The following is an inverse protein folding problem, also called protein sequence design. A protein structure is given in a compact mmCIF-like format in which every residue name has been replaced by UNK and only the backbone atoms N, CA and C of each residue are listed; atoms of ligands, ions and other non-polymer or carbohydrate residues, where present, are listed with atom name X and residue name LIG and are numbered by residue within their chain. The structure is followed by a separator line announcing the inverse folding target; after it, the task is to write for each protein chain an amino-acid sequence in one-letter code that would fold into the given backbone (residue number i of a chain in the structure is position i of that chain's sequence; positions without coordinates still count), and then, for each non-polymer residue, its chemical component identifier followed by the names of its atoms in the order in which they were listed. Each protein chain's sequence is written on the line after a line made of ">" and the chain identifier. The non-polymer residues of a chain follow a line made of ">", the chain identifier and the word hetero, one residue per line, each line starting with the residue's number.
data_IF_698337271080
#
_entry.id   IF_698337271080
#
_cell.length_a   1.000
_cell.length_b   1.000
_cell.length_c   1.000
_cell.angle_alpha   90.00
_cell.angle_beta   90.00
_cell.angle_gamma   90.00
#
_symmetry.space_group_name_H-M   'P 1'
#
loop_
_entity.id
_entity.type
_entity.pdbx_description
1 polymer ?
#
# COMPACT_ATOMS: atom_id res chain seq x y z
N UNK A 1 -24.28 1.86 -31.34
CA UNK A 1 -24.13 2.87 -29.85
C UNK A 1 -22.63 2.44 -29.25
N UNK A 2 -21.99 3.22 -29.24
CA UNK A 2 -20.77 3.03 -28.59
C UNK A 2 -20.19 2.77 -27.38
N UNK A 3 -20.45 1.87 -27.13
CA UNK A 3 -19.97 1.41 -25.75
C UNK A 3 -18.71 1.55 -25.31
N UNK A 4 -18.18 2.33 -24.78
CA UNK A 4 -16.89 2.57 -23.96
C UNK A 4 -16.39 2.09 -22.40
N UNK A 5 -16.08 1.01 -22.91
CA UNK A 5 -15.10 0.21 -21.61
C UNK A 5 -14.03 1.39 -21.17
N UNK A 6 -13.80 2.07 -20.11
CA UNK A 6 -12.98 2.33 -19.78
C UNK A 6 -11.42 1.58 -19.64
N UNK A 7 -10.31 2.01 -20.03
CA UNK A 7 -9.51 0.70 -20.20
C UNK A 7 -9.15 0.04 -18.93
N UNK A 8 -9.76 -1.32 -18.69
CA UNK A 8 -9.30 -1.93 -17.96
C UNK A 8 -8.52 -1.75 -16.85
N UNK A 9 -7.82 -1.88 -15.98
CA UNK A 9 -6.56 -1.73 -15.32
C UNK A 9 -7.02 -3.10 -15.07
N UNK A 10 -5.65 -4.08 -15.31
CA UNK A 10 -5.36 -5.46 -15.21
C UNK A 10 -4.69 -5.43 -13.64
N UNK A 11 -5.41 -5.80 -12.70
CA UNK A 11 -5.16 -5.85 -11.71
C UNK A 11 -4.68 -7.57 -11.33
N UNK A 12 -3.93 -7.72 -11.23
CA UNK A 12 -3.19 -8.95 -11.15
C UNK A 12 -3.40 -9.33 -9.87
N UNK A 13 -4.28 -10.25 -9.63
CA UNK A 13 -5.01 -10.85 -8.21
C UNK A 13 -4.10 -12.85 -8.44
N UNK A 14 -3.35 -12.89 -7.29
CA UNK A 14 -2.69 -13.76 -6.62
C UNK A 14 -3.65 -15.13 -6.28
N UNK A 15 -3.99 -15.97 -6.23
CA UNK A 15 -4.46 -16.81 -5.54
C UNK A 15 -3.94 -18.19 -5.36
N UNK A 16 -3.07 -18.25 -4.10
CA UNK A 16 -2.78 -19.56 -3.68
C UNK A 16 -4.13 -20.73 -3.74
N UNK A 17 -3.91 -21.42 -4.71
CA UNK A 17 -5.24 -22.42 -4.19
C UNK A 17 -5.53 -23.38 -2.89
N UNK A 18 -6.55 -23.30 -2.00
CA UNK A 18 -6.73 -24.18 -1.47
C UNK A 18 -8.33 -24.59 -2.11
N UNK A 19 -8.73 -25.51 -2.69
CA UNK A 19 -9.81 -25.84 -4.01
C UNK A 19 -11.15 -26.07 -2.77
N UNK A 20 -11.33 -25.55 -1.81
CA UNK A 20 -12.71 -26.10 -0.89
C UNK A 20 -12.99 -24.85 0.33
N UNK A 21 -12.07 -24.32 0.05
CA UNK A 21 -11.84 -23.14 1.13
C UNK A 21 -13.37 -22.40 1.15
N UNK A 22 -14.83 -22.34 2.22
CA UNK A 22 -16.13 -21.59 1.63
C UNK A 22 -15.68 -20.32 2.17
N UNK A 23 -14.96 -19.86 3.28
CA UNK A 23 -14.48 -18.60 3.53
C UNK A 23 -12.77 -18.31 2.90
N UNK A 24 -13.37 -17.00 2.60
CA UNK A 24 -12.25 -16.21 1.73
C UNK A 24 -11.50 -15.28 2.44
N UNK A 25 -10.57 -14.90 2.16
CA UNK A 25 -9.45 -14.02 3.27
C UNK A 25 -9.10 -13.20 2.08
N UNK A 26 -9.25 -11.55 2.26
CA UNK A 26 -8.06 -10.92 1.12
C UNK A 26 -6.87 -10.17 1.93
N UNK A 27 -6.19 -10.15 1.57
CA UNK A 27 -4.72 -9.74 1.95
C UNK A 27 -4.42 -7.75 0.94
N UNK A 28 -4.40 -6.71 2.38
CA UNK A 28 -4.31 -5.41 1.49
C UNK A 28 -3.33 -5.11 2.18
N UNK A 29 -2.07 -5.31 1.15
CA UNK A 29 -0.66 -4.61 1.50
C UNK A 29 -0.79 -2.91 1.90
N UNK A 30 0.98 -2.80 2.12
CA UNK A 30 1.00 -1.19 2.74
C UNK A 30 2.24 -1.36 1.02
N UNK A 31 3.26 0.46 1.95
CA UNK A 31 3.83 0.63 0.95
C UNK A 31 5.53 0.16 1.98
N UNK A 32 6.76 0.48 1.03
CA UNK A 32 6.82 -0.50 0.03
C UNK A 32 6.74 -2.21 -0.52
N UNK A 33 5.16 -2.54 -0.16
CA UNK A 33 4.63 -3.82 0.15
C UNK A 33 4.51 -4.21 -1.18
N UNK A 34 4.19 -5.73 -1.29
CA UNK A 34 3.59 -6.09 -2.62
C UNK A 34 2.55 -7.35 -2.27
N UNK A 35 1.97 -7.92 -2.89
CA UNK A 35 1.51 -9.29 -2.49
C UNK A 35 2.12 -10.26 -1.69
N UNK A 36 3.61 -10.45 -2.25
CA UNK A 36 4.61 -11.01 -1.77
C UNK A 36 4.80 -10.99 -0.10
N UNK A 37 4.22 -9.74 0.75
CA UNK A 37 4.37 -9.36 2.21
C UNK A 37 3.54 -10.31 2.48
N UNK A 38 2.52 -11.61 2.07
CA UNK A 38 1.58 -11.96 2.16
C UNK A 38 1.95 -13.53 2.59
N UNK A 39 3.02 -14.00 1.88
CA UNK A 39 3.28 -15.41 1.52
C UNK A 39 3.11 -16.53 2.21
N UNK A 40 3.66 -15.93 4.01
CA UNK A 40 3.35 -16.72 4.79
C UNK A 40 2.14 -17.22 5.73
N UNK A 41 1.51 -15.77 5.27
CA UNK A 41 0.13 -15.98 5.95
C UNK A 41 -0.94 -16.43 4.76
N UNK A 42 -0.54 -16.68 3.85
CA UNK A 42 -1.44 -17.00 2.78
C UNK A 42 -1.10 -18.42 2.83
N UNK A 43 -0.19 -18.97 3.09
CA UNK A 43 0.30 -20.89 3.35
C UNK A 43 -0.43 -21.14 4.15
N UNK A 44 -0.28 -20.39 5.36
CA UNK A 44 -1.05 -20.91 6.87
C UNK A 44 -2.37 -20.82 6.79
N UNK A 45 -2.82 -20.24 6.32
CA UNK A 45 -4.56 -19.92 6.17
C UNK A 45 -5.33 -20.87 5.19
N UNK A 46 -4.33 -20.86 3.61
CA UNK A 46 -4.77 -21.84 3.09
C UNK A 46 -4.75 -23.39 3.58
N UNK A 47 -3.39 -23.69 4.69
CA UNK A 47 -3.61 -25.16 5.34
C UNK A 47 -4.60 -25.02 6.40
N UNK A 48 -5.00 -23.97 6.72
CA UNK A 48 -6.57 -23.89 7.37
C UNK A 48 -7.45 -23.66 7.09
N UNK A 49 -7.44 -24.56 5.53
CA UNK A 49 -8.81 -24.15 5.10
C UNK A 49 -9.75 -22.85 4.28
N UNK A 50 -8.68 -22.04 3.94
CA UNK A 50 -9.15 -20.68 3.66
C UNK A 50 -9.13 -20.26 2.57
N UNK A 51 -9.33 -19.95 1.31
CA UNK A 51 -9.34 -19.66 0.42
C UNK A 51 -8.41 -17.90 0.25
N UNK A 52 -6.80 -17.77 0.08
CA UNK A 52 -6.40 -16.74 0.22
C UNK A 52 -5.91 -15.47 -1.21
N UNK A 53 -6.53 -14.90 -1.36
CA UNK A 53 -5.95 -14.04 -2.24
C UNK A 53 -5.59 -12.70 -1.68
N UNK A 54 -4.60 -12.46 -2.65
CA UNK A 54 -3.63 -10.60 -1.92
C UNK A 54 -3.43 -10.25 -3.51
N UNK A 55 -3.91 -9.09 -3.73
CA UNK A 55 -4.16 -8.54 -5.23
C UNK A 55 -2.62 -7.52 -4.58
N UNK A 56 -1.73 -7.17 -5.59
CA UNK A 56 -0.90 -5.98 -5.82
C UNK A 56 -1.96 -5.09 -6.03
N UNK A 57 -1.65 -3.85 -5.48
CA UNK A 57 -2.84 -2.76 -6.10
C UNK A 57 -2.22 -2.15 -7.53
N UNK A 58 -3.06 -1.24 -7.96
CA UNK A 58 -2.80 -0.27 -9.33
C UNK A 58 -1.66 -0.02 -9.29
N UNK A 59 -0.83 0.31 -9.57
CA UNK A 59 0.72 0.61 -9.83
C UNK A 59 1.35 0.07 -9.13
N UNK A 60 1.52 -0.97 -8.61
CA UNK A 60 2.24 -1.98 -7.52
C UNK A 60 2.54 -3.87 -8.32
N UNK A 61 3.75 -3.83 -8.27
CA UNK A 61 4.45 -5.13 -8.34
C UNK A 61 3.62 -5.71 -10.18
N UNK A 62 2.94 -6.67 -10.02
CA UNK A 62 2.86 -7.30 -11.28
C UNK A 62 1.18 -6.54 -11.42
N UNK A 63 0.43 -5.36 -10.89
CA UNK A 63 -0.77 -4.81 -11.52
C UNK A 63 -0.37 -3.65 -12.81
N UNK A 64 -1.06 -3.52 -13.36
CA UNK A 64 -0.72 -2.13 -13.82
C UNK A 64 -0.94 -1.08 -13.46
N UNK A 65 0.29 -0.33 -14.20
CA UNK A 65 0.20 1.35 -13.59
C UNK A 65 -1.11 1.98 -14.27
N UNK A 66 -2.18 3.32 -13.28
CA UNK A 66 -2.90 4.02 -13.86
C UNK A 66 -2.63 4.89 -14.79
N UNK A 67 -3.13 4.84 -15.79
CA UNK A 67 -2.92 6.24 -17.07
C UNK A 67 -2.56 7.46 -16.27
N UNK A 68 -3.02 7.76 -15.27
CA UNK A 68 -2.43 9.23 -14.59
C UNK A 68 -2.59 8.66 -12.81
N UNK A 69 -1.24 7.72 -12.80
CA UNK A 69 -0.68 7.77 -11.25
C UNK A 69 -0.98 9.00 -10.17
N UNK A 70 -1.15 10.15 -10.67
CA UNK A 70 -0.54 11.29 -9.88
C UNK A 70 -2.29 11.71 -9.20
N UNK A 71 -3.07 10.90 -9.97
CA UNK A 71 -4.70 11.37 -9.67
C UNK A 71 -4.91 9.81 -8.89
N UNK A 72 -4.62 8.60 -8.29
CA UNK A 72 -5.10 7.32 -7.70
C UNK A 72 -5.34 8.30 -6.42
N UNK A 73 -6.17 7.32 -6.09
CA UNK A 73 -6.81 7.81 -4.89
C UNK A 73 -7.13 6.33 -3.99
N UNK A 74 -7.30 6.95 -2.25
CA UNK A 74 -7.82 5.64 -1.89
C UNK A 74 -9.41 4.73 -2.38
N UNK A 75 -9.78 6.01 -2.94
CA UNK A 75 -11.23 5.49 -3.46
C UNK A 75 -11.30 4.41 -4.14
N UNK A 76 -10.10 5.01 -5.44
CA UNK A 76 -9.73 4.08 -6.52
C UNK A 76 -9.56 2.60 -5.77
N UNK A 77 -8.58 2.20 -4.71
CA UNK A 77 -8.23 0.73 -4.04
C UNK A 77 -9.57 0.70 -3.58
N UNK A 78 -10.28 1.23 -3.28
CA UNK A 78 -11.63 1.06 -2.84
C UNK A 78 -12.75 0.10 -3.67
N UNK A 79 -12.73 0.74 -4.86
CA UNK A 79 -13.53 0.44 -6.19
C UNK A 79 -12.56 -0.67 -6.51
N UNK A 80 -11.56 -0.95 -6.98
CA UNK A 80 -10.33 -2.03 -7.13
C UNK A 80 -11.17 -3.59 -6.65
N UNK A 81 -11.30 -3.18 -5.01
CA UNK A 81 -11.77 -3.99 -4.04
C UNK A 81 -12.94 -4.74 -4.51
N UNK A 82 -13.70 -4.35 -4.62
CA UNK A 82 -14.96 -4.52 -4.74
C UNK A 82 -15.28 -5.17 -6.07
N UNK A 83 -13.98 -4.66 -7.77
CA UNK A 83 -14.41 -5.37 -8.86
C UNK A 83 -13.95 -6.62 -8.54
N UNK A 84 -12.76 -6.62 -8.06
CA UNK A 84 -12.23 -8.08 -7.66
C UNK A 84 -12.89 -9.11 -6.81
N UNK A 85 -13.97 -8.51 -5.87
CA UNK A 85 -14.79 -9.53 -5.61
C UNK A 85 -15.91 -10.07 -6.53
N UNK A 86 -16.32 -8.74 -7.74
CA UNK A 86 -17.59 -9.22 -8.54
C UNK A 86 -16.94 -10.08 -9.27
N UNK A 87 -15.78 -9.82 -9.92
CA UNK A 87 -15.33 -10.39 -10.95
C UNK A 87 -14.99 -11.90 -10.36
N UNK A 88 -14.33 -12.09 -9.28
CA UNK A 88 -14.82 -13.60 -8.74
C UNK A 88 -15.48 -14.27 -8.25
N UNK A 89 -17.09 -13.29 -8.36
CA UNK A 89 -18.14 -14.04 -7.53
C UNK A 89 -18.01 -14.11 -6.18
N UNK A 90 -17.50 -13.50 -5.25
CA UNK A 90 -16.83 -13.69 -3.87
C UNK A 90 -17.91 -12.91 -3.23
N UNK A 91 -19.01 -13.13 -2.53
CA UNK A 91 -19.85 -12.11 -1.66
C UNK A 91 -19.27 -11.30 -0.68
N UNK A 92 -18.87 -12.22 0.58
CA UNK A 92 -18.43 -12.34 1.47
C UNK A 92 -16.83 -12.47 1.92
N UNK A 93 -16.01 -11.52 2.23
CA UNK A 93 -14.56 -12.09 2.90
C UNK A 93 -13.84 -11.62 4.22
N UNK A 94 -13.08 -11.90 4.95
CA UNK A 94 -12.34 -11.08 5.36
C UNK A 94 -11.12 -10.45 5.27
N UNK A 95 -11.00 -9.46 5.82
CA UNK A 95 -10.07 -8.49 5.52
C UNK A 95 -8.81 -8.40 6.52
N UNK A 96 -7.50 -8.49 5.73
CA UNK A 96 -6.30 -8.59 6.62
C UNK A 96 -5.28 -7.56 6.12
N UNK A 97 -5.18 -6.11 7.01
CA UNK A 97 -4.72 -5.31 6.34
C UNK A 97 -3.41 -4.86 6.94
N UNK A 98 -2.51 -4.50 6.62
CA UNK A 98 -0.97 -3.65 6.97
C UNK A 98 -0.38 -2.88 6.51
N UNK A 99 0.11 -1.34 7.09
CA UNK A 99 0.54 -0.34 6.93
C UNK A 99 -0.43 0.46 6.50
N UNK A 100 -0.55 1.03 5.17
CA UNK A 100 -1.64 2.15 4.30
C UNK A 100 -2.84 1.45 4.02
N UNK A 101 -2.59 -0.36 4.07
CA UNK A 101 -3.75 -1.00 3.72
C UNK A 101 -5.11 -1.08 4.55
N UNK A 102 -5.12 -1.07 5.83
CA UNK A 102 -5.61 -0.71 6.84
C UNK A 102 -7.02 0.44 6.20
N UNK A 103 -6.20 1.78 5.61
CA UNK A 103 -7.57 2.83 5.14
C UNK A 103 -8.67 2.27 4.23
N UNK A 104 -7.65 1.43 2.71
CA UNK A 104 -9.07 0.98 1.97
C UNK A 104 -10.56 0.13 2.49
N UNK A 105 -9.13 -0.87 3.78
CA UNK A 105 -9.91 -1.86 4.41
C UNK A 105 -10.87 -1.52 5.29
N UNK A 106 -11.12 -0.19 6.01
CA UNK A 106 -11.91 0.41 6.84
C UNK A 106 -12.72 1.09 5.94
N UNK A 107 -12.46 1.68 4.93
CA UNK A 107 -13.53 2.30 4.27
C UNK A 107 -14.44 1.29 3.35
N UNK A 108 -14.08 0.47 3.06
CA UNK A 108 -14.61 -0.80 2.48
C UNK A 108 -15.60 -1.17 3.20
N UNK A 109 -15.35 -2.08 4.23
CA UNK A 109 -16.01 -2.34 5.61
C UNK A 109 -17.88 -1.54 5.78
N UNK A 110 -17.06 -0.30 5.88
CA UNK A 110 -18.01 1.16 5.85
C UNK A 110 -18.94 1.53 5.00
N UNK A 111 -18.69 0.97 3.72
CA UNK A 111 -19.36 1.21 2.62
C UNK A 111 -20.05 0.04 2.03
N UNK A 112 -19.27 -1.09 2.62
CA UNK A 112 -20.20 -1.91 2.00
C UNK A 112 -19.68 -3.21 3.10
N UNK A 113 -20.30 -2.74 4.33
CA UNK A 113 -20.79 -3.89 5.14
C UNK A 113 -20.98 -5.33 4.66
N UNK A 114 -22.10 -5.30 4.30
CA UNK A 114 -23.16 -6.36 3.70
C UNK A 114 -21.89 -7.71 2.99
N UNK A 115 -20.75 -6.63 2.31
CA UNK A 115 -18.97 -8.18 1.93
C UNK A 115 -18.09 -8.04 2.74
N UNK A 116 -18.66 -7.46 3.99
CA UNK A 116 -17.42 -7.89 4.96
C UNK A 116 -17.83 -8.76 6.11
N UNK A 117 -17.15 -9.92 6.76
CA UNK A 117 -17.36 -11.34 7.44
C UNK A 117 -16.20 -10.66 9.01
N UNK A 118 -15.16 -10.11 8.96
CA UNK A 118 -14.06 -9.18 9.67
C UNK A 118 -12.91 -8.35 9.16
N UNK A 119 -12.78 -7.91 9.77
CA UNK A 119 -11.32 -7.14 9.27
C UNK A 119 -10.22 -6.95 10.91
N UNK A 120 -8.94 -7.33 10.14
CA UNK A 120 -7.88 -8.00 10.93
C UNK A 120 -6.76 -6.43 10.15
N UNK A 121 -6.41 -5.91 11.48
CA UNK A 121 -5.16 -4.65 11.17
C UNK A 121 -3.63 -4.44 11.52
N UNK A 122 -3.25 -4.13 11.35
CA UNK A 122 -1.49 -4.12 12.01
C UNK A 122 -1.39 -2.80 11.55
N UNK A 123 -0.88 -2.32 12.27
CA UNK A 123 0.00 -0.96 12.27
C UNK A 123 -0.91 0.66 12.06
N UNK A 124 -1.83 0.85 11.27
CA UNK A 124 -2.15 2.05 11.28
C UNK A 124 -3.29 1.94 11.87
N UNK A 125 -3.90 2.12 12.90
CA UNK A 125 -5.41 2.55 13.48
C UNK A 125 -6.52 3.10 12.95
N UNK A 126 -8.02 2.88 12.93
CA UNK A 126 -8.65 3.59 12.49
C UNK A 126 -8.83 4.88 13.13
N UNK A 127 -9.09 5.89 12.10
CA UNK A 127 -8.98 7.18 12.08
C UNK A 127 -10.27 7.55 11.87
N UNK A 128 -11.48 8.19 12.75
CA UNK A 128 -12.41 8.42 12.09
C UNK A 128 -12.06 10.37 11.39
N UNK A 129 -12.71 10.56 9.92
CA UNK A 129 -12.80 11.64 9.53
C UNK A 129 -12.47 13.33 10.42
N UNK A 130 -11.58 14.07 10.52
CA UNK A 130 -11.20 15.18 11.12
C UNK A 130 -9.63 15.60 11.28
N UNK A 131 -9.73 16.90 12.07
CA UNK A 131 -8.45 17.34 11.70
C UNK A 131 -7.03 16.74 12.51
N UNK A 132 -6.46 15.72 11.89
CA UNK A 132 -5.33 15.54 13.01
C UNK A 132 -4.38 16.93 13.37
N UNK A 133 -4.55 17.20 14.71
CA UNK A 133 -3.64 18.00 15.39
C UNK A 133 -1.87 17.39 15.26
N UNK A 134 -1.99 15.94 15.37
CA UNK A 134 -0.29 16.01 15.78
C UNK A 134 0.32 16.06 14.69
N UNK A 135 0.17 16.74 13.35
CA UNK A 135 0.72 16.63 11.93
C UNK A 135 1.62 17.87 12.46
N UNK A 136 0.72 19.02 13.17
CA UNK A 136 1.73 20.12 13.43
C UNK A 136 2.95 19.95 14.29
N UNK A 137 2.99 18.89 14.83
CA UNK A 137 4.13 19.02 16.03
C UNK A 137 5.05 17.98 15.47
N UNK A 138 5.35 17.18 14.24
CA UNK A 138 6.53 16.38 13.68
C UNK A 138 7.11 17.27 13.21
N UNK A 139 8.67 17.09 13.33
CA UNK A 139 9.97 17.93 12.56
C UNK A 139 9.91 17.46 10.81
N UNK A 140 10.44 19.09 10.64
CA UNK A 140 10.62 19.02 8.90
C UNK A 140 11.26 17.72 8.33
N UNK A 141 12.45 17.08 9.52
CA UNK A 141 12.71 15.76 9.24
C UNK A 141 12.25 14.55 8.89
N UNK A 142 10.92 14.30 9.46
CA UNK A 142 9.88 13.26 9.43
C UNK A 142 9.62 12.74 8.28
N UNK A 143 10.00 11.58 7.64
CA UNK A 143 10.40 10.95 6.66
C UNK A 143 8.07 11.01 5.90
N UNK A 144 7.28 11.17 6.31
CA UNK A 144 6.31 11.42 5.85
C UNK A 144 6.26 12.65 5.48
N UNK A 145 6.53 13.36 6.12
CA UNK A 145 6.44 15.28 5.96
C UNK A 145 7.11 15.76 4.16
N UNK A 146 8.66 14.79 4.47
CA UNK A 146 9.63 14.51 3.25
C UNK A 146 8.88 13.81 2.00
N UNK A 147 8.20 12.66 2.25
CA UNK A 147 7.84 12.02 1.15
C UNK A 147 6.30 12.41 0.62
N UNK A 148 5.72 13.55 0.99
CA UNK A 148 4.44 14.45 1.41
C UNK A 148 4.54 15.57 0.01
N UNK A 149 6.23 15.89 -0.01
CA UNK A 149 6.54 17.07 -1.01
C UNK A 149 6.41 16.31 -2.32
N UNK A 150 5.56 17.33 -2.93
CA UNK A 150 5.25 17.09 -4.37
C UNK A 150 6.91 16.77 -4.85
N UNK A 151 6.91 15.55 -5.74
CA UNK A 151 8.22 15.33 -6.29
C UNK A 151 9.93 15.35 -5.44
N UNK A 152 9.46 15.04 -4.10
CA UNK A 152 10.99 15.27 -3.13
C UNK A 152 11.12 13.53 -3.03
N UNK A 153 10.38 12.90 -2.84
CA UNK A 153 10.03 11.22 -2.85
C UNK A 153 10.61 10.62 -3.96
N UNK A 154 9.89 11.19 -5.66
CA UNK A 154 10.53 11.15 -6.57
C UNK A 154 11.99 11.22 -7.11
N UNK A 155 12.11 12.36 -6.68
CA UNK A 155 13.74 12.86 -6.42
C UNK A 155 14.48 12.10 -5.77
N UNK A 156 14.18 11.01 -4.63
CA UNK A 156 15.39 10.95 -3.48
C UNK A 156 14.98 9.79 -4.10
N UNK A 157 14.12 8.91 -4.49
CA UNK A 157 13.86 7.21 -4.78
C UNK A 157 14.78 6.92 -6.19
N UNK A 158 14.52 7.93 -7.10
CA UNK A 158 14.90 7.80 -8.62
C UNK A 158 16.51 8.21 -8.47
N UNK A 159 17.20 8.42 -7.20
CA UNK A 159 18.93 8.54 -7.81
C UNK A 159 19.37 6.79 -7.04
N UNK A 160 18.62 5.58 -6.88
CA UNK A 160 18.61 4.44 -6.60
C UNK A 160 17.85 3.41 -7.77
N UNK A 161 18.39 2.33 -7.66
CA UNK A 161 17.60 1.38 -8.37
C UNK A 161 16.16 0.57 -7.07
N UNK A 162 15.45 0.24 -7.90
CA UNK A 162 13.86 -0.34 -7.44
C UNK A 162 14.83 -1.56 -6.41
N UNK A 163 15.51 -2.57 -5.96
CA UNK A 163 15.63 -3.60 -5.03
C UNK A 163 16.59 -2.01 -3.95
N UNK A 164 17.66 -1.35 -4.22
CA UNK A 164 18.16 -0.60 -3.45
C UNK A 164 17.36 0.09 -2.36
N UNK A 165 16.14 1.13 -3.13
CA UNK A 165 15.36 1.57 -2.26
C UNK A 165 14.33 0.38 -1.43
N UNK A 166 13.96 -0.70 -1.50
CA UNK A 166 12.92 -1.52 -1.19
C UNK A 166 14.05 -1.62 0.18
N UNK A 167 15.48 -1.92 -0.10
CA UNK A 167 16.40 -2.41 0.85
C UNK A 167 16.34 -1.35 1.95
N UNK A 168 16.76 -0.35 1.58
CA UNK A 168 16.82 1.16 2.62
C UNK A 168 15.47 1.33 3.62
N UNK A 169 14.08 0.73 2.93
CA UNK A 169 12.80 1.42 3.15
C UNK A 169 13.15 0.20 4.48
N UNK A 170 13.11 -1.41 4.30
CA UNK A 170 13.26 -2.16 5.03
C UNK A 170 14.07 -2.34 6.05
N UNK A 171 15.61 -1.86 5.91
CA UNK A 171 16.50 -1.50 7.46
C UNK A 171 15.64 -0.34 7.98
N UNK A 172 15.45 0.77 8.05
CA UNK A 172 14.96 1.91 8.32
C UNK A 172 13.63 1.38 9.09
N UNK A 173 12.81 1.08 8.54
CA UNK A 173 11.46 0.52 9.35
C UNK A 173 11.49 -0.72 9.97
N UNK A 174 12.76 -1.90 10.10
CA UNK A 174 12.92 -2.45 11.30
C UNK A 174 13.84 -1.85 12.40
N UNK A 175 13.84 -0.69 12.83
CA UNK A 175 14.41 -0.29 14.04
C UNK A 175 13.28 0.72 14.62
N UNK A 176 13.60 0.74 15.91
CA UNK A 176 12.47 1.95 16.90
C UNK A 176 12.81 3.06 16.30
N UNK A 177 13.54 3.88 16.23
CA UNK A 177 14.14 5.09 15.76
C UNK A 177 13.07 5.32 14.77
N UNK A 178 12.35 6.79 14.56
CA UNK A 178 11.72 7.22 13.58
C UNK A 178 12.58 7.81 12.52
N UNK A 179 12.42 7.67 11.28
CA UNK A 179 13.31 8.05 10.40
C UNK A 179 12.89 9.63 10.32
N UNK A 180 14.17 10.91 10.56
CA UNK A 180 13.88 11.88 10.89
C UNK A 180 15.48 12.39 10.04
N UNK A 181 15.65 12.78 8.41
CA UNK A 181 16.65 13.38 8.00
C UNK A 181 17.04 15.39 8.04
N UNK A 182 18.20 15.08 8.66
CA UNK A 182 18.82 16.75 8.76
C UNK A 182 18.35 17.57 7.11
N UNK A 183 18.55 18.92 7.47
CA UNK A 183 18.44 20.02 6.45
C UNK A 183 18.98 19.47 5.01
N UNK A 184 20.17 18.72 5.12
CA UNK A 184 21.27 18.40 3.72
C UNK A 184 20.85 17.08 3.35
N UNK A 185 19.69 16.12 3.95
CA UNK A 185 19.59 14.75 4.17
C UNK A 185 18.66 14.84 3.20
N UNK A 186 18.08 13.42 2.38
CA UNK A 186 17.31 13.00 2.43
C UNK A 186 16.89 11.59 2.82
N UNK A 187 15.40 10.95 2.97
CA UNK A 187 15.57 9.93 3.60
C UNK A 187 16.99 8.79 3.22
N UNK A 188 16.25 8.44 1.72
CA UNK A 188 17.50 7.19 1.64
C UNK A 188 18.93 7.37 1.92
N UNK A 189 18.81 8.66 2.28
CA UNK A 189 20.58 9.02 3.05
C UNK A 189 20.69 8.59 4.30
N UNK A 190 19.40 8.21 4.83
CA UNK A 190 20.10 7.88 6.80
C UNK A 190 20.23 6.46 6.83
N UNK A 191 20.19 5.32 5.48
CA UNK A 191 20.92 4.07 5.27
C UNK A 191 22.42 4.12 4.99
N UNK A 192 23.67 4.01 5.99
CA UNK A 192 24.21 3.16 5.90
C UNK A 192 24.77 1.85 4.97
N UNK A 193 24.94 1.70 3.24
CA UNK A 193 25.01 0.60 3.05
C UNK A 193 25.80 -0.77 2.98
N UNK A 194 26.35 -1.03 4.47
CA UNK A 194 27.02 -1.77 5.18
C UNK A 194 26.19 -2.50 6.02
N UNK A 195 24.81 -1.55 6.43
CA UNK A 195 24.23 -2.42 7.29
C UNK A 195 23.68 -3.48 6.98
N UNK A 196 23.56 -4.81 7.43
CA UNK A 196 22.61 -6.00 7.01
C UNK A 196 21.54 -5.77 7.01
N UNK A 197 20.79 -6.93 6.04
CA UNK A 197 19.06 -7.16 6.16
C UNK A 197 18.40 -7.51 7.23
N UNK A 198 17.59 -7.09 7.61
CA UNK A 198 16.76 -7.28 8.80
C UNK A 198 16.81 -8.83 8.67
N UNK A 199 16.95 -9.50 10.07
CA UNK A 199 16.82 -11.40 9.98
C UNK A 199 15.76 -11.72 9.27
N UNK A 200 15.15 -11.50 9.09
CA UNK A 200 13.42 -11.97 8.97
C UNK A 200 13.14 -11.93 7.12
N UNK A 201 14.34 -11.23 6.62
CA UNK A 201 14.10 -10.29 5.11
C UNK A 201 15.78 -10.66 4.77
N UNK A 202 15.34 -11.98 3.27
CA UNK A 202 16.54 -12.37 2.83
C UNK A 202 16.60 -11.87 1.71
N UNK A 203 18.16 -12.28 0.89
CA UNK A 203 18.40 -11.68 -0.19
C UNK A 203 17.51 -11.94 -1.37
N UNK A 204 16.97 -13.14 -1.37
CA UNK A 204 16.09 -13.95 -2.12
C UNK A 204 14.97 -12.74 -1.91
N UNK A 205 14.15 -12.65 -0.19
CA UNK A 205 13.06 -11.83 -0.43
C UNK A 205 13.13 -10.75 -1.21
N UNK A 206 14.09 -9.95 -0.62
CA UNK A 206 14.80 -8.54 -1.59
C UNK A 206 14.70 -8.63 -2.83
N UNK A 207 15.04 -9.26 -3.58
CA UNK A 207 15.33 -9.68 -5.06
C UNK A 207 13.76 -9.77 -5.54
N UNK A 208 12.86 -10.47 -4.98
CA UNK A 208 11.66 -10.74 -5.49
C UNK A 208 10.93 -9.31 -5.63
N UNK A 209 10.94 -8.52 -4.08
CA UNK A 209 10.35 -7.39 -4.04
C UNK A 209 11.31 -6.32 -5.29
N UNK A 210 12.43 -6.04 -5.71
CA UNK A 210 13.02 -5.29 -6.29
C UNK A 210 12.61 -5.90 -7.96
N UNK A 211 12.49 -6.94 -8.42
CA UNK A 211 12.44 -6.89 -9.54
C UNK A 211 10.71 -6.91 -9.91
N UNK A 212 9.74 -6.43 -8.52
CA UNK A 212 8.36 -6.39 -9.43
C UNK A 212 8.57 -4.65 -8.97
N UNK A 213 9.40 -3.99 -7.86
CA UNK A 213 9.59 -2.58 -8.34
C UNK A 213 9.90 -1.91 -9.33
N UNK A 214 11.55 -2.55 -10.02
CA UNK A 214 11.76 -2.21 -11.16
C UNK A 214 10.59 -2.56 -12.44
N UNK A 215 9.69 -3.18 -12.64
CA UNK A 215 8.83 -3.27 -13.12
C UNK A 215 7.29 -2.39 -13.29
N UNK A 216 6.89 -2.08 -12.18
CA UNK A 216 5.61 -1.21 -11.41
C UNK A 216 6.02 0.10 -11.00
N UNK A 217 7.74 0.58 -10.63
CA UNK A 217 8.31 1.86 -10.21
C UNK A 217 7.43 1.90 -9.13
N UNK A 218 7.57 3.29 -8.78
CA UNK A 218 7.18 4.05 -6.93
C UNK A 218 6.06 4.81 -7.13
N UNK A 219 5.65 5.43 -8.58
CA UNK A 219 4.93 6.52 -8.87
C UNK A 219 3.51 7.02 -8.20
N UNK A 220 2.82 5.76 -8.41
CA UNK A 220 1.87 5.37 -7.66
C UNK A 220 1.79 4.94 -5.97
N UNK A 221 2.95 3.94 -6.13
CA UNK A 221 3.06 3.67 -4.54
C UNK A 221 3.39 4.89 -3.44
N UNK A 222 4.22 5.64 -3.87
CA UNK A 222 4.33 7.40 -3.36
C UNK A 222 3.11 7.92 -3.43
N UNK A 223 2.48 8.22 -4.40
CA UNK A 223 1.17 9.41 -4.77
C UNK A 223 -0.02 8.64 -3.75
N UNK A 224 -0.15 7.40 -3.43
CA UNK A 224 -1.92 6.83 -2.75
C UNK A 224 -1.34 7.23 -1.30
N UNK A 225 -0.41 6.84 -0.39
CA UNK A 225 -0.30 6.61 0.88
C UNK A 225 -0.05 8.22 1.59
N UNK A 226 1.03 9.10 0.56
CA UNK A 226 1.57 10.00 0.83
C UNK A 226 1.00 11.48 0.41
N UNK A 227 1.19 11.60 -0.98
CA UNK A 227 0.58 12.87 -1.92
C UNK A 227 -1.46 12.97 -1.72
N UNK A 228 -2.01 11.50 -1.70
CA UNK A 228 -3.23 11.99 -1.62
C UNK A 228 -4.05 12.31 -0.15
N UNK A 229 -2.98 11.88 0.53
CA UNK A 229 -3.37 12.38 2.27
C UNK A 229 -3.71 13.87 1.60
N UNK A 230 -2.89 15.00 1.83
CA UNK A 230 -3.50 16.61 1.13
C UNK A 230 -4.55 16.70 0.87
N UNK A 231 -5.49 15.63 0.19
CA UNK A 231 -6.72 15.84 -0.69
C UNK A 231 -8.02 16.00 0.58
N UNK A 232 -7.97 15.08 1.65
CA UNK A 232 -9.00 15.10 2.49
C UNK A 232 -8.85 16.30 3.67
N UNK A 233 -8.05 17.25 3.97
CA UNK A 233 -7.83 18.04 4.51
C UNK A 233 -8.27 19.37 3.76
N UNK A 234 -7.94 19.71 2.47
CA UNK A 234 -8.10 20.83 1.74
C UNK A 234 -9.77 20.90 1.20
N UNK A 235 -10.69 20.25 1.58
CA UNK A 235 -11.97 20.42 1.04
C UNK A 235 -12.89 21.42 2.43
N UNK A 236 -12.49 21.73 3.27
CA UNK A 236 -12.93 22.60 4.59
C UNK A 236 -12.80 24.09 4.94
N UNK A 237 -11.84 24.58 3.82
CA UNK A 237 -11.91 25.81 3.71
C UNK A 237 -12.44 26.54 2.88
N UNK A 238 -13.63 27.26 3.66
CA UNK A 238 -14.22 28.69 3.01
C UNK A 238 -15.42 28.63 1.85
N UNK A 239 -16.00 28.08 2.11
CA UNK A 239 -17.50 29.02 1.62
C UNK A 239 -17.70 30.54 2.33
N UNK A 240 -17.47 31.20 1.94
CA UNK A 240 -17.80 32.45 2.45
C UNK A 240 -19.35 32.79 2.99
N UNK A 241 -19.90 33.41 3.75
CA UNK A 241 -21.17 33.41 4.41
C UNK A 241 -21.40 34.86 3.75
#
# INVERSE_FOLDING_TARGET
>A
MIDRTPPSLDLVVLSLFCVTGSNVVVFLHGFPEIWYSWRHQMIALAHAGFRSIAPDYRGYGLSDSPPQPDKTSYRDLVSDLLGILDSLAIPKVFLIAKDFGPRPAYTFALLHPERVLGVVTMGVPYMPPGPRAFEKLLPEGFYISRWQEPGRAEADFGRLDAKTVVRNVYILFSRSEIPIAAENQEIMDLVDPSTPLPPWFTEEDLAAYGALYEKSGFETALQVPYSTYLLLTGHLEKTPA
#
